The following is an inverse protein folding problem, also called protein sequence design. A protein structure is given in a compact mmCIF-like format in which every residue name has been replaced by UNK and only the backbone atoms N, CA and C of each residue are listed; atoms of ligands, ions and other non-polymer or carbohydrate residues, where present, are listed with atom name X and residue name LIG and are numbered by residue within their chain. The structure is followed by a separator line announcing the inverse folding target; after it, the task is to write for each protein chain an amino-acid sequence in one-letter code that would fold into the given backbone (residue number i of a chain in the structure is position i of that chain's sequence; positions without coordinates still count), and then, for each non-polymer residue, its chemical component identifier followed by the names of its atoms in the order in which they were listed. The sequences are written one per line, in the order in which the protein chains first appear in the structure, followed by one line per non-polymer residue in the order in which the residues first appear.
data_IF_235269491185
#
_entry.id   IF_235269491185
#
_cell.length_a   1.000
_cell.length_b   1.000
_cell.length_c   1.000
_cell.angle_alpha   90.00
_cell.angle_beta   90.00
_cell.angle_gamma   90.00
#
_symmetry.space_group_name_H-M   'P 1'
#
loop_
_entity.id
_entity.type
_entity.pdbx_description
1 polymer ?
#
# COMPACT_ATOMS: atom_id res chain seq x y z
N UNK A 1 -25.55 2.33 -12.42
CA UNK A 1 -24.46 2.98 -11.73
C UNK A 1 -23.61 3.09 -12.60
N UNK A 2 -22.71 3.91 -13.04
CA UNK A 2 -21.59 4.37 -13.59
C UNK A 2 -20.51 3.70 -12.99
N UNK A 3 -19.75 2.84 -13.69
CA UNK A 3 -18.93 2.45 -12.53
C UNK A 3 -17.60 3.48 -12.13
N UNK A 4 -17.00 3.37 -10.97
CA UNK A 4 -16.28 4.11 -10.72
C UNK A 4 -14.78 4.00 -11.14
N UNK A 5 -14.48 5.03 -12.63
CA UNK A 5 -13.33 4.75 -13.12
C UNK A 5 -11.59 4.56 -12.32
N UNK A 6 -11.48 3.75 -12.89
CA UNK A 6 -9.65 4.12 -12.82
C UNK A 6 -8.84 4.27 -13.50
N UNK A 7 -8.28 5.51 -12.64
CA UNK A 7 -7.38 6.31 -13.96
C UNK A 7 -6.80 6.90 -12.80
N UNK A 8 -5.34 7.35 -13.10
CA UNK A 8 -4.34 8.26 -12.48
C UNK A 8 -4.95 9.94 -12.30
N UNK A 9 -4.71 10.09 -11.15
CA UNK A 9 -5.10 11.30 -10.54
C UNK A 9 -4.20 12.37 -11.08
N UNK A 10 -4.82 13.81 -11.08
CA UNK A 10 -3.73 14.82 -11.24
C UNK A 10 -3.11 15.64 -10.43
N UNK A 11 -2.31 16.33 -11.01
CA UNK A 11 -1.52 17.17 -9.63
C UNK A 11 -2.36 17.55 -8.31
N UNK A 12 -3.54 18.51 -9.31
CA UNK A 12 -4.08 19.13 -8.83
C UNK A 12 -5.21 18.74 -7.33
N UNK A 13 -5.56 16.77 -7.89
CA UNK A 13 -6.53 16.02 -7.68
C UNK A 13 -5.25 15.33 -6.20
N UNK A 14 -3.96 14.93 -6.34
CA UNK A 14 -3.59 14.31 -5.17
C UNK A 14 -3.04 15.33 -4.14
N UNK A 15 -2.89 16.98 -4.79
CA UNK A 15 -2.45 18.36 -3.50
C UNK A 15 -3.84 17.99 -3.17
N UNK A 16 -5.54 18.10 -3.52
CA UNK A 16 -6.38 18.28 -2.86
C UNK A 16 -6.34 17.17 -1.99
N UNK A 17 -6.46 15.81 -2.56
CA UNK A 17 -6.19 14.73 -1.43
C UNK A 17 -5.52 15.04 -0.29
N UNK A 18 -3.97 15.19 -0.73
CA UNK A 18 -3.04 15.02 0.46
C UNK A 18 -3.46 16.72 1.75
N UNK A 19 -4.19 17.30 1.33
CA UNK A 19 -4.84 18.70 2.11
C UNK A 19 -5.60 18.18 2.71
N UNK A 20 -6.65 18.06 1.81
CA UNK A 20 -8.26 17.90 2.49
C UNK A 20 -8.46 16.26 3.37
N UNK A 21 -8.01 14.87 2.75
CA UNK A 21 -8.14 13.99 3.46
C UNK A 21 -7.17 13.22 4.02
N UNK A 22 -5.99 13.27 4.00
CA UNK A 22 -4.81 12.73 4.19
C UNK A 22 -4.77 13.00 5.50
N UNK A 23 -4.62 12.26 6.28
CA UNK A 23 -4.27 12.75 7.70
C UNK A 23 -3.47 11.50 8.92
N UNK A 24 -2.27 12.14 9.18
CA UNK A 24 -1.02 11.50 9.83
C UNK A 24 -1.32 10.88 10.65
N UNK A 25 -2.22 11.51 11.64
CA UNK A 25 -3.19 11.17 12.67
C UNK A 25 -3.68 9.47 12.69
N UNK A 26 -4.18 9.38 11.49
CA UNK A 26 -4.82 8.38 11.22
C UNK A 26 -4.07 7.08 10.98
N UNK A 27 -2.86 7.52 10.28
CA UNK A 27 -1.72 6.42 10.13
C UNK A 27 -1.40 6.01 11.91
N UNK A 28 -0.55 6.98 11.93
CA UNK A 28 -0.13 6.91 13.78
C UNK A 28 -0.97 6.12 14.23
N UNK A 29 -2.36 6.39 14.27
CA UNK A 29 -3.41 5.51 15.23
C UNK A 29 -3.38 3.73 14.32
N UNK A 30 -3.44 3.62 13.12
CA UNK A 30 -3.12 2.34 12.70
C UNK A 30 -2.06 1.50 13.05
N UNK A 31 -0.99 2.01 13.13
CA UNK A 31 0.30 1.15 13.93
C UNK A 31 -0.13 0.99 15.58
N UNK A 32 -0.07 2.32 15.99
CA UNK A 32 -1.20 1.96 17.48
C UNK A 32 -1.52 0.99 17.65
N UNK A 33 -2.84 1.24 17.21
CA UNK A 33 -4.24 0.54 17.52
C UNK A 33 -3.55 -1.09 17.26
N UNK A 34 -2.94 -1.49 16.60
CA UNK A 34 -2.69 -3.00 16.18
C UNK A 34 -0.92 -3.50 16.56
N UNK A 35 -1.22 -2.84 18.02
CA UNK A 35 0.47 -3.21 18.40
C UNK A 35 1.95 -2.90 17.26
N UNK A 36 1.70 -2.23 16.13
CA UNK A 36 3.00 -2.03 15.91
C UNK A 36 3.53 -1.02 15.95
N UNK A 37 4.71 -0.81 15.84
CA UNK A 37 5.72 0.29 15.69
C UNK A 37 5.73 1.57 14.68
N UNK A 38 5.91 2.35 15.05
CA UNK A 38 5.62 3.29 13.68
C UNK A 38 7.31 3.14 13.01
N UNK A 39 7.04 3.24 11.25
CA UNK A 39 7.77 2.52 10.41
C UNK A 39 8.81 3.98 10.95
N UNK A 40 10.39 3.66 10.86
CA UNK A 40 11.45 4.52 10.74
C UNK A 40 11.44 4.84 9.47
N UNK A 41 11.49 4.74 8.24
CA UNK A 41 11.82 5.08 6.78
C UNK A 41 10.08 5.36 6.24
N UNK A 42 10.28 5.94 5.06
CA UNK A 42 9.23 6.35 4.01
C UNK A 42 9.89 6.15 3.13
N UNK A 43 9.01 5.73 1.95
CA UNK A 43 9.60 6.21 0.70
C UNK A 43 8.31 7.36 0.03
N UNK A 44 8.73 7.74 -1.22
CA UNK A 44 7.34 8.51 -2.32
C UNK A 44 8.15 8.08 -3.39
N UNK A 45 7.30 7.85 -4.15
CA UNK A 45 6.99 7.59 -5.72
C UNK A 45 6.85 9.17 -6.28
N UNK A 46 7.42 10.10 -6.91
CA UNK A 46 7.28 11.09 -7.82
C UNK A 46 5.97 10.88 -8.83
N UNK A 47 5.93 10.04 -9.58
CA UNK A 47 5.52 10.05 -10.76
C UNK A 47 5.89 8.82 -11.78
N UNK A 48 6.59 7.78 -11.46
CA UNK A 48 7.28 6.28 -12.17
C UNK A 48 6.01 5.77 -12.89
N UNK A 49 4.57 5.68 -12.50
CA UNK A 49 4.16 4.66 -13.53
C UNK A 49 3.47 6.07 -14.31
N UNK A 50 2.72 6.77 -13.57
CA UNK A 50 1.58 8.00 -14.51
C UNK A 50 2.26 8.70 -15.09
N UNK A 51 3.66 8.56 -14.74
CA UNK A 51 4.63 10.35 -15.28
C UNK A 51 4.06 11.94 -14.97
N UNK A 52 3.16 11.60 -14.17
CA UNK A 52 2.43 12.92 -14.26
C UNK A 52 3.02 13.37 -12.75
N UNK A 53 3.97 14.23 -12.45
CA UNK A 53 5.30 14.81 -11.57
C UNK A 53 5.29 16.25 -11.56
N UNK A 54 5.62 16.85 -10.44
CA UNK A 54 5.29 18.17 -9.85
C UNK A 54 6.77 18.85 -10.49
N UNK A 55 8.05 17.86 -10.34
CA UNK A 55 8.88 18.49 -10.96
C UNK A 55 9.58 17.16 -11.49
N UNK A 56 9.62 17.69 -13.14
CA UNK A 56 10.13 16.29 -14.25
C UNK A 56 11.47 16.64 -13.75
N UNK A 57 12.36 17.03 -13.59
CA UNK A 57 13.42 16.13 -12.83
C UNK A 57 14.11 15.28 -12.05
N UNK A 58 12.49 14.46 -11.28
CA UNK A 58 13.21 13.71 -10.50
C UNK A 58 11.57 12.62 -10.72
N UNK A 59 11.88 12.42 -12.07
CA UNK A 59 11.04 11.51 -13.33
C UNK A 59 11.83 10.09 -12.62
N UNK A 60 10.57 8.92 -12.39
CA UNK A 60 11.28 7.57 -12.07
C UNK A 60 11.73 7.55 -10.85
N UNK A 61 11.62 8.50 -9.99
CA UNK A 61 12.91 8.62 -8.85
C UNK A 61 11.80 7.81 -7.58
N UNK A 62 12.38 7.16 -6.95
CA UNK A 62 12.17 7.11 -5.77
C UNK A 62 12.98 7.40 -4.27
N UNK A 63 12.06 8.62 -3.59
CA UNK A 63 12.46 9.52 -2.62
C UNK A 63 12.44 8.88 -1.28
N UNK A 64 13.67 8.52 -0.34
CA UNK A 64 13.78 8.04 0.89
C UNK A 64 13.92 9.05 1.46
N UNK A 65 12.95 9.35 2.91
CA UNK A 65 12.95 10.08 4.01
C UNK A 65 12.61 9.13 5.43
N UNK A 66 13.04 9.54 6.11
CA UNK A 66 12.87 9.65 7.85
C UNK A 66 10.81 9.56 8.28
N UNK A 67 10.33 8.58 8.98
CA UNK A 67 9.00 8.85 8.53
C UNK A 67 8.60 10.42 9.51
N UNK A 68 9.36 10.52 10.31
CA UNK A 68 9.06 12.07 11.18
C UNK A 68 8.98 13.24 10.02
N UNK A 69 9.61 12.99 8.79
CA UNK A 69 9.94 14.50 7.54
C UNK A 69 8.35 13.72 6.40
N UNK A 70 7.47 13.00 6.69
CA UNK A 70 6.27 12.12 5.94
C UNK A 70 5.53 13.75 5.13
N UNK A 71 5.18 14.54 7.03
CA UNK A 71 3.83 15.24 6.38
C UNK A 71 4.77 16.47 5.25
N UNK A 72 6.38 16.89 5.74
CA UNK A 72 6.41 17.84 4.62
C UNK A 72 6.92 17.40 3.15
N UNK A 73 7.62 15.91 3.10
CA UNK A 73 7.61 15.79 1.90
C UNK A 73 6.65 15.17 0.92
N UNK A 74 5.50 14.85 1.95
CA UNK A 74 3.89 14.64 1.21
C UNK A 74 3.87 16.16 0.05
N UNK A 75 3.85 17.22 0.99
CA UNK A 75 3.27 19.07 0.53
C UNK A 75 4.36 19.44 -0.21
N UNK A 76 5.85 18.74 -0.60
CA UNK A 76 6.98 18.93 -1.12
C UNK A 76 6.87 18.44 -2.59
N UNK A 77 6.06 17.20 -2.55
CA UNK A 77 6.66 16.35 -3.53
C UNK A 77 5.36 16.09 -4.68
N UNK A 78 4.23 16.33 -4.02
CA UNK A 78 2.75 15.62 -4.28
C UNK A 78 2.78 14.47 -4.78
N UNK A 79 3.31 13.24 -3.85
CA UNK A 79 3.47 12.17 -5.35
C UNK A 79 2.95 11.55 -5.20
N UNK A 80 3.16 10.62 -6.34
CA UNK A 80 2.10 9.28 -6.69
C UNK A 80 1.77 8.12 -5.46
N UNK A 81 2.53 7.95 -5.23
CA UNK A 81 2.30 7.30 -3.78
C UNK A 81 3.42 7.22 -3.01
N UNK A 82 3.06 6.59 -1.74
CA UNK A 82 3.38 6.61 -0.77
C UNK A 82 3.71 5.14 0.35
N UNK A 83 4.99 5.22 0.55
CA UNK A 83 5.23 3.87 1.51
C UNK A 83 5.87 3.89 2.29
N UNK A 84 6.08 2.80 3.60
CA UNK A 84 6.66 2.80 4.38
C UNK A 84 7.68 1.43 4.61
N UNK A 85 8.43 1.67 4.69
CA UNK A 85 9.76 0.93 5.12
C UNK A 85 9.15 -0.76 5.92
N UNK A 86 9.13 -2.04 5.67
CA UNK A 86 8.82 -2.90 6.65
C UNK A 86 9.76 -3.27 7.93
N UNK A 87 10.96 -3.11 7.28
CA UNK A 87 11.99 -3.21 8.02
C UNK A 87 11.98 -2.34 9.69
N UNK A 88 12.99 -3.05 10.16
CA UNK A 88 13.71 -2.44 11.31
C UNK A 88 15.31 -2.63 11.58
N UNK A 89 15.76 -1.30 11.84
CA UNK A 89 17.11 -0.83 11.78
C UNK A 89 17.60 -0.61 13.46
N UNK A 90 18.36 -1.16 13.47
CA UNK A 90 19.25 -0.25 14.67
C UNK A 90 19.75 0.76 14.51
N UNK A 91 20.07 1.32 12.96
CA UNK A 91 19.95 2.62 13.13
C UNK A 91 19.36 2.87 11.63
N UNK A 92 18.06 3.62 11.55
CA UNK A 92 17.81 4.02 10.31
C UNK A 92 18.61 5.23 9.13
N UNK A 93 19.42 6.08 9.92
CA UNK A 93 20.04 6.68 9.23
C UNK A 93 21.07 6.13 7.86
N UNK A 94 21.44 5.29 8.52
CA UNK A 94 22.72 4.18 8.23
C UNK A 94 22.23 3.87 7.08
N UNK A 95 20.98 3.19 7.18
CA UNK A 95 20.05 2.27 6.02
C UNK A 95 19.98 3.42 4.71
N UNK A 96 19.08 4.60 5.02
CA UNK A 96 19.05 5.69 4.14
C UNK A 96 20.41 6.39 3.29
N UNK A 97 21.73 5.92 3.88
CA UNK A 97 22.89 5.66 2.94
C UNK A 97 23.25 4.93 2.15
N UNK A 98 22.62 3.69 2.94
CA UNK A 98 22.97 2.39 1.94
C UNK A 98 21.93 1.68 1.61
N UNK A 99 21.07 1.95 0.69
CA UNK A 99 19.28 1.48 0.61
C UNK A 99 19.53 0.22 0.41
N UNK A 100 20.00 -0.09 -0.65
CA UNK A 100 20.72 -1.64 -1.72
C UNK A 100 21.30 -2.76 -0.10
N UNK A 101 21.51 -2.50 1.07
CA UNK A 101 22.08 -3.01 2.07
C UNK A 101 20.85 -3.96 2.80
N UNK A 102 20.64 -5.18 2.96
CA UNK A 102 20.07 -6.06 3.72
C UNK A 102 20.37 -5.98 5.36
N UNK A 103 19.86 -5.23 6.20
CA UNK A 103 20.04 -5.05 7.30
C UNK A 103 19.49 -5.12 8.14
N UNK A 104 18.28 -5.27 8.22
CA UNK A 104 17.23 -5.71 9.18
C UNK A 104 17.26 -6.26 10.28
N UNK A 105 16.95 -6.16 11.47
CA UNK A 105 17.22 -6.62 12.62
C UNK A 105 15.48 -7.58 12.97
N UNK A 106 14.22 -7.22 12.13
CA UNK A 106 13.05 -7.78 12.27
C UNK A 106 12.54 -7.00 10.69
N UNK A 107 11.24 -8.05 9.96
CA UNK A 107 10.50 -7.44 8.87
C UNK A 107 9.60 -7.90 9.44
N UNK A 108 8.22 -7.08 8.72
CA UNK A 108 7.07 -7.56 9.08
C UNK A 108 7.15 -8.57 7.10
N UNK A 109 6.23 -9.58 7.76
CA UNK A 109 5.46 -10.37 6.71
C UNK A 109 4.31 -9.67 5.75
N UNK A 110 4.26 -9.67 4.58
CA UNK A 110 3.07 -9.04 3.74
C UNK A 110 2.94 -9.98 2.66
N UNK A 111 1.94 -10.24 2.38
CA UNK A 111 1.55 -11.00 1.31
C UNK A 111 0.36 -10.05 0.67
N UNK A 112 1.08 -9.94 -0.77
CA UNK A 112 0.47 -8.60 -2.03
C UNK A 112 -0.52 -10.09 -2.84
N UNK A 113 -2.13 -9.57 -2.55
CA UNK A 113 -2.90 -10.30 -3.50
C UNK A 113 -3.30 -8.78 -4.60
N UNK A 114 -2.42 -9.10 -5.74
CA UNK A 114 -3.02 -7.84 -6.75
C UNK A 114 -3.38 -8.50 -7.88
N UNK A 115 -4.46 -7.81 -8.19
CA UNK A 115 -5.52 -8.16 -9.21
C UNK A 115 -4.57 -8.44 -10.66
N UNK A 116 -3.36 -7.92 -10.83
CA UNK A 116 -2.50 -8.02 -12.16
C UNK A 116 -2.37 -9.60 -12.15
N UNK A 117 -2.09 -10.23 -11.02
CA UNK A 117 -1.40 -11.41 -11.30
C UNK A 117 -2.96 -12.33 -11.02
N UNK A 118 -3.82 -12.37 -11.42
CA UNK A 118 -5.12 -12.74 -11.74
C UNK A 118 -5.55 -12.84 -13.33
N UNK A 119 -5.84 -14.54 -13.49
CA UNK A 119 -5.76 -14.74 -14.88
C UNK A 119 -7.09 -14.00 -15.42
N UNK A 120 -7.23 -13.46 -16.71
CA UNK A 120 -8.16 -11.82 -17.30
C UNK A 120 -8.48 -11.48 -16.43
N UNK A 121 -7.33 -10.50 -16.16
CA UNK A 121 -7.52 -9.07 -15.47
C UNK A 121 -6.21 -8.29 -15.56
N UNK A 122 -6.47 -8.04 -17.18
CA UNK A 122 -5.40 -7.40 -17.78
C UNK A 122 -5.44 -5.84 -17.63
N UNK A 123 -7.48 -5.89 -16.99
CA UNK A 123 -7.37 -4.59 -16.85
C UNK A 123 -7.83 -4.34 -15.28
N UNK A 124 -7.55 -3.45 -14.68
CA UNK A 124 -8.23 -3.43 -13.04
C UNK A 124 -9.91 -2.83 -13.30
N UNK A 125 -10.87 -3.41 -12.94
CA UNK A 125 -12.65 -3.28 -12.76
C UNK A 125 -13.05 -3.92 -11.65
N UNK A 126 -14.36 -3.71 -11.74
CA UNK A 126 -14.87 -4.42 -10.20
C UNK A 126 -14.85 -5.55 -10.01
N UNK A 127 -14.92 -6.26 -11.25
CA UNK A 127 -14.94 -7.96 -11.13
C UNK A 127 -13.90 -8.38 -10.55
N UNK A 128 -12.66 -7.72 -11.30
CA UNK A 128 -10.88 -8.19 -10.95
C UNK A 128 -10.58 -7.84 -9.69
N UNK A 129 -10.89 -6.85 -9.06
CA UNK A 129 -10.87 -6.30 -7.60
C UNK A 129 -12.27 -7.11 -6.73
N UNK A 130 -13.27 -7.29 -6.83
CA UNK A 130 -13.70 -8.62 -6.13
C UNK A 130 -13.03 -10.14 -5.79
N UNK A 131 -12.75 -10.57 -7.41
CA UNK A 131 -12.26 -11.60 -7.47
C UNK A 131 -10.98 -11.38 -6.64
N UNK A 132 -9.90 -10.14 -6.32
CA UNK A 132 -8.44 -10.05 -5.78
C UNK A 132 -9.05 -10.28 -4.30
N UNK A 133 -10.43 -10.16 -3.98
CA UNK A 133 -10.38 -9.62 -2.67
C UNK A 133 -11.41 -10.74 -2.18
N UNK A 134 -11.93 -11.96 -2.75
CA UNK A 134 -11.65 -13.23 -2.34
C UNK A 134 -11.11 -13.95 -2.39
N UNK A 135 -9.73 -14.18 -2.85
CA UNK A 135 -8.71 -14.69 -2.85
C UNK A 135 -7.40 -13.81 -1.66
N UNK A 136 -8.35 -12.78 -1.75
CA UNK A 136 -7.14 -12.40 -0.12
C UNK A 136 -7.87 -12.55 1.05
N UNK A 137 -9.11 -12.92 1.77
CA UNK A 137 -10.10 -13.38 2.02
C UNK A 137 -9.69 -14.91 2.77
N UNK A 138 -9.79 -15.58 1.60
CA UNK A 138 -9.91 -17.05 1.35
C UNK A 138 -7.86 -17.48 1.73
N UNK A 139 -7.36 -16.48 1.79
CA UNK A 139 -5.38 -16.60 1.87
C UNK A 139 -5.41 -16.02 3.33
N UNK A 140 -6.17 -15.01 3.58
CA UNK A 140 -6.35 -14.73 5.62
C UNK A 140 -6.78 -16.08 6.08
N UNK A 141 -7.84 -16.54 5.77
CA UNK A 141 -8.12 -17.60 6.63
C UNK A 141 -7.44 -18.96 6.50
N UNK A 142 -6.90 -19.08 5.40
CA UNK A 142 -5.51 -20.07 5.11
C UNK A 142 -4.50 -19.56 5.74
N UNK A 143 -3.75 -18.40 6.46
CA UNK A 143 -3.26 -18.34 7.04
C UNK A 143 -3.11 -18.78 8.80
N UNK A 144 -4.42 -18.09 9.33
CA UNK A 144 -5.24 -18.73 11.06
C UNK A 144 -4.50 -19.76 11.12
N UNK A 145 -3.71 -21.28 10.53
CA UNK A 145 -3.28 -21.94 10.66
C UNK A 145 -2.01 -21.70 11.15
N UNK A 146 -1.47 -20.61 11.00
CA UNK A 146 -0.10 -20.32 11.03
C UNK A 146 0.04 -18.94 11.86
N UNK A 147 -0.84 -18.10 12.53
CA UNK A 147 -0.78 -17.11 12.88
C UNK A 147 -2.12 -16.34 13.27
N UNK A 148 -2.15 -15.54 14.20
CA UNK A 148 -2.94 -15.13 15.35
C UNK A 148 -3.59 -13.76 14.63
N UNK A 149 -2.42 -12.88 14.55
CA UNK A 149 -2.69 -11.06 14.17
C UNK A 149 -2.36 -11.34 12.99
N UNK A 150 -3.48 -10.67 12.07
CA UNK A 150 -3.29 -10.16 11.02
C UNK A 150 -4.37 -9.09 10.39
N UNK A 151 -3.79 -7.92 9.66
CA UNK A 151 -4.64 -6.81 9.39
C UNK A 151 -4.38 -6.76 8.06
N UNK A 152 -5.90 -6.82 7.37
CA UNK A 152 -6.30 -6.00 5.66
C UNK A 152 -5.95 -5.03 5.31
N UNK A 153 -5.06 -4.98 4.41
CA UNK A 153 -5.14 -3.53 3.78
C UNK A 153 -5.34 -3.58 2.57
N UNK A 154 -6.49 -2.48 1.51
CA UNK A 154 -6.84 -2.51 0.21
C UNK A 154 -5.76 -1.41 -0.35
N UNK A 155 -4.74 -1.79 -1.35
CA UNK A 155 -3.72 -1.18 -1.92
C UNK A 155 -4.05 -0.36 -3.17
N UNK A 156 -5.10 -0.03 -3.27
CA UNK A 156 -5.75 0.37 -4.49
C UNK A 156 -5.95 -0.28 -6.04
N UNK A 157 -5.36 -1.43 -6.04
CA UNK A 157 -5.64 -2.42 -7.39
C UNK A 157 -5.65 -3.95 -6.41
N UNK A 158 -5.11 -4.53 -5.44
CA UNK A 158 -5.37 -5.57 -4.97
C UNK A 158 -5.50 -5.41 -3.83
N UNK A 159 -4.66 -6.46 -2.63
CA UNK A 159 -5.05 -6.42 -0.73
C UNK A 159 -3.72 -6.75 -0.53
N UNK A 160 -2.94 -6.25 0.48
CA UNK A 160 -2.18 -6.71 1.44
C UNK A 160 -2.54 -7.18 3.00
N UNK A 161 -2.19 -8.47 3.40
CA UNK A 161 -2.01 -9.37 4.17
C UNK A 161 -0.98 -9.10 5.18
N UNK A 162 -1.01 -7.98 6.21
CA UNK A 162 -0.07 -8.05 7.00
C UNK A 162 -0.05 -9.22 8.31
N UNK A 163 0.84 -9.83 8.12
CA UNK A 163 1.31 -10.74 9.28
C UNK A 163 1.72 -10.03 10.94
N UNK A 164 1.59 -9.84 11.83
CA UNK A 164 2.09 -9.14 13.26
C UNK A 164 2.24 -10.17 14.30
N UNK A 165 1.82 -11.08 14.05
CA UNK A 165 2.92 -12.06 14.80
C UNK A 165 4.51 -12.11 14.80
N UNK A 166 4.96 -11.39 16.32
CA UNK A 166 5.90 -11.36 16.60
C UNK A 166 7.19 -12.40 15.98
N UNK A 167 6.66 -13.94 15.96
CA UNK A 167 7.44 -15.24 15.30
C UNK A 167 7.56 -14.74 13.61
N UNK A 168 6.62 -13.80 13.28
CA UNK A 168 7.10 -13.85 11.90
C UNK A 168 7.98 -12.26 11.38
N UNK A 169 7.79 -11.38 12.19
CA UNK A 169 9.15 -10.55 12.01
C UNK A 169 10.44 -11.33 12.43
N UNK A 170 10.83 -12.45 13.13
CA UNK A 170 12.03 -12.73 13.18
C UNK A 170 12.19 -13.76 11.84
N UNK A 171 11.60 -14.02 10.95
CA UNK A 171 11.81 -15.27 9.94
C UNK A 171 12.91 -14.37 9.21
N UNK A 172 14.02 -15.19 9.29
CA UNK A 172 15.18 -14.61 7.73
C UNK A 172 14.75 -15.73 6.64
N UNK A 173 15.31 -14.97 5.94
CA UNK A 173 14.98 -15.28 3.84
C UNK A 173 15.02 -16.24 3.70
N UNK A 174 15.48 -17.58 3.97
CA UNK A 174 15.63 -19.22 3.76
C UNK A 174 13.84 -19.55 4.59
N UNK A 175 14.06 -19.48 5.78
CA UNK A 175 12.45 -19.65 6.36
C UNK A 175 11.17 -18.83 5.85
N UNK A 176 11.43 -17.65 5.44
CA UNK A 176 10.13 -16.78 4.74
C UNK A 176 10.13 -18.02 2.96
N UNK A 177 10.86 -18.00 2.68
CA UNK A 177 11.18 -18.54 1.20
C UNK A 177 10.31 -19.93 1.47
N UNK A 178 10.66 -20.93 2.38
CA UNK A 178 9.96 -22.31 2.76
C UNK A 178 8.35 -21.77 2.99
N UNK A 179 8.41 -20.93 4.13
CA UNK A 179 6.83 -20.49 4.74
C UNK A 179 6.00 -20.28 3.32
N UNK A 180 6.80 -19.10 2.54
CA UNK A 180 5.43 -18.68 1.49
C UNK A 180 5.25 -19.30 0.26
N UNK A 181 6.14 -20.70 0.23
CA UNK A 181 5.85 -21.87 -0.79
C UNK A 181 5.03 -22.67 -0.67
N UNK A 182 4.25 -22.81 0.34
CA UNK A 182 3.10 -23.51 0.84
C UNK A 182 1.50 -22.27 0.69
N UNK A 183 2.28 -20.99 -0.02
CA UNK A 183 1.13 -20.31 -0.45
C UNK A 183 0.73 -20.17 -1.83
N UNK A 184 1.26 -20.93 -2.46
CA UNK A 184 1.49 -20.49 -4.11
C UNK A 184 0.28 -20.83 -5.01
N UNK A 185 -0.88 -21.50 -4.38
CA UNK A 185 -1.85 -21.62 -5.19
C UNK A 185 -2.83 -20.71 -5.06
N UNK A 186 -2.41 -19.45 -4.58
CA UNK A 186 -2.74 -18.25 -4.40
C UNK A 186 -1.97 -16.88 -5.20
N UNK A 187 -2.59 -15.97 -6.07
CA UNK A 187 -2.31 -14.78 -6.56
C UNK A 187 -1.83 -14.17 -6.06
N UNK A 188 -0.49 -14.35 -5.84
CA UNK A 188 0.42 -13.62 -4.61
C UNK A 188 1.69 -13.75 -5.65
N UNK A 189 1.99 -12.02 -4.96
CA UNK A 189 3.42 -11.48 -5.49
C UNK A 189 4.66 -12.28 -4.11
N UNK A 190 5.35 -13.47 -4.51
CA UNK A 190 6.39 -14.05 -3.58
C UNK A 190 7.61 -13.39 -3.14
N UNK A 191 8.12 -12.41 -4.36
CA UNK A 191 9.12 -11.46 -4.11
C UNK A 191 8.85 -10.46 -2.56
N UNK A 192 7.86 -10.14 -3.14
CA UNK A 192 7.45 -9.35 -1.54
C UNK A 192 6.94 -9.98 -0.50
N UNK A 193 6.16 -11.06 -0.53
CA UNK A 193 6.13 -11.95 0.42
C UNK A 193 7.37 -12.63 1.78
N UNK A 194 8.18 -13.13 0.48
CA UNK A 194 9.56 -13.42 1.00
C UNK A 194 10.51 -12.42 1.31
N UNK A 195 10.30 -10.75 2.01
CA UNK A 195 10.98 -10.05 2.32
C UNK A 195 12.07 -9.53 1.29
N UNK A 196 11.86 -9.67 -0.19
CA UNK A 196 12.71 -8.84 -1.16
C UNK A 196 12.62 -7.57 -1.21
N UNK A 197 11.58 -6.87 -1.40
CA UNK A 197 10.82 -5.70 -1.19
C UNK A 197 10.47 -5.54 -0.18
N UNK A 198 11.45 -4.31 0.79
CA UNK A 198 11.28 -3.54 1.93
C UNK A 198 9.85 -2.70 2.00
N UNK A 199 9.46 -1.89 1.22
CA UNK A 199 8.52 -0.97 0.80
C UNK A 199 7.08 -1.59 0.47
N UNK A 200 5.77 -1.46 1.56
CA UNK A 200 4.24 -1.51 0.90
C UNK A 200 4.04 -0.22 1.47
N UNK A 201 3.07 0.05 0.49
CA UNK A 201 2.02 0.92 0.19
C UNK A 201 1.23 1.63 2.00
N UNK A 202 1.53 2.88 2.24
CA UNK A 202 1.22 3.79 3.32
C UNK A 202 -0.20 3.72 3.17
N UNK A 203 -0.97 2.81 4.68
CA UNK A 203 -1.75 3.04 4.79
C UNK A 203 -2.61 4.23 5.02
N UNK A 204 -3.75 4.85 4.23
CA UNK A 204 -4.42 6.00 4.47
C UNK A 204 -3.76 7.22 3.04
N UNK A 205 -2.60 6.49 2.66
CA UNK A 205 -2.54 7.61 0.90
C UNK A 205 -3.13 7.46 0.07
N UNK A 206 -2.80 7.83 -1.00
CA UNK A 206 -3.61 7.88 -2.30
C UNK A 206 -2.71 6.62 -2.91
N UNK A 207 -3.17 5.72 -3.94
CA UNK A 207 -2.68 4.90 -4.66
C UNK A 207 -2.86 6.00 -6.29
N UNK A 208 -2.38 6.50 -6.94
CA UNK A 208 -2.84 7.80 -7.67
C UNK A 208 -2.76 7.16 -9.08
N UNK A 209 -2.12 6.15 -9.38
CA UNK A 209 -2.29 5.39 -10.75
C UNK A 209 -3.78 5.00 -11.24
N UNK A 210 -4.35 4.38 -9.82
CA UNK A 210 -6.03 4.27 -10.00
C UNK A 210 -6.95 5.33 -9.11
N UNK A 211 -6.10 6.27 -8.70
CA UNK A 211 -7.69 7.28 -8.06
C UNK A 211 -7.56 6.50 -6.88
N UNK A 212 -7.37 5.90 -5.86
CA UNK A 212 -8.14 5.11 -4.65
C UNK A 212 -7.16 5.23 -3.28
N UNK A 213 -7.76 5.59 -2.28
CA UNK A 213 -6.97 5.98 -0.98
C UNK A 213 -6.53 4.09 -0.61
N UNK A 214 -5.82 4.04 -0.17
CA UNK A 214 -5.10 2.47 0.46
C UNK A 214 -5.31 2.64 2.06
N UNK A 215 -6.73 1.58 2.36
CA UNK A 215 -7.86 1.81 3.29
C UNK A 215 -7.79 0.55 3.58
N UNK A 216 -7.57 0.30 5.09
CA UNK A 216 -7.63 -0.75 5.91
C UNK A 216 -8.77 -1.28 6.22
N UNK A 217 -8.81 -2.66 6.10
CA UNK A 217 -10.36 -3.05 6.46
C UNK A 217 -10.46 -3.60 7.58
N UNK A 218 -11.53 -3.19 8.43
CA UNK A 218 -11.85 -3.97 9.60
C UNK A 218 -12.58 -5.31 10.09
N UNK A 219 -13.63 -5.14 8.98
CA UNK A 219 -14.81 -6.15 9.08
C UNK A 219 -14.75 -6.66 7.56
N UNK A 220 -15.18 -6.01 7.01
CA UNK A 220 -15.17 -6.15 5.49
C UNK A 220 -15.13 -4.68 4.41
N UNK A 221 -14.14 -5.32 2.92
CA UNK A 221 -13.80 -4.75 2.58
C UNK A 221 -15.24 -3.27 1.38
N UNK A 222 -15.47 -1.99 1.50
CA UNK A 222 -16.33 -1.28 1.02
C UNK A 222 -15.17 -0.49 -0.29
N UNK A 223 -15.90 -0.73 -1.35
CA UNK A 223 -15.34 -0.29 -2.21
C UNK A 223 -15.46 1.59 -2.19
N UNK A 224 -16.77 2.02 -1.84
CA UNK A 224 -16.98 3.01 -1.90
C UNK A 224 -16.23 4.20 -0.38
N UNK A 225 -15.46 3.17 0.02
CA UNK A 225 -14.89 3.98 1.11
C UNK A 225 -13.44 4.27 0.83
N UNK A 226 -12.55 3.77 -0.11
CA UNK A 226 -11.59 4.01 -0.77
C UNK A 226 -11.48 5.04 -1.77
N UNK A 227 -12.92 5.50 -2.49
CA UNK A 227 -13.34 6.30 -3.09
C UNK A 227 -12.82 8.04 -2.69
N UNK A 228 -11.66 8.66 -3.10
CA UNK A 228 -11.69 9.81 -2.94
C UNK A 228 -12.47 11.21 -2.94
N UNK A 229 -12.52 12.15 -2.08
CA UNK A 229 -13.24 12.86 -2.55
C UNK A 229 -13.70 13.76 -3.49
N UNK A 230 -12.36 14.32 -4.15
CA UNK A 230 -12.27 14.55 -5.31
C UNK A 230 -13.21 13.83 -6.58
N UNK A 231 -13.25 12.45 -6.81
CA UNK A 231 -13.93 11.91 -7.51
C UNK A 231 -15.39 11.53 -7.14
N UNK A 232 -15.71 11.88 -5.70
CA UNK A 232 -16.93 11.65 -5.70
C UNK A 232 -17.90 13.22 -5.80
N UNK A 233 -17.21 14.50 -6.31
CA UNK A 233 -17.89 16.05 -6.52
C UNK A 233 -18.51 15.76 -8.04
N UNK A 234 -17.33 15.26 -8.89
CA UNK A 234 -18.33 14.74 -10.43
C UNK A 234 -19.31 13.74 -10.26
N UNK A 235 -19.71 13.39 -9.61
CA UNK A 235 -20.33 12.59 -9.77
C UNK A 235 -21.92 13.80 -9.66
N UNK A 236 -21.93 14.42 -8.67
CA UNK A 236 -23.10 15.94 -8.14
C UNK A 236 -23.45 16.62 -9.53
N UNK A 237 -22.24 17.30 -10.16
CA UNK A 237 -22.21 17.93 -10.88
C UNK A 237 -23.33 17.41 -12.44
N UNK A 238 -23.02 16.03 -12.69
CA UNK A 238 -23.72 15.36 -13.69
C UNK A 238 -25.27 15.34 -13.66
N UNK A 239 -26.15 15.49 -12.13
CA UNK A 239 -26.95 15.33 -12.18
C UNK A 239 -27.53 16.39 -12.28
N UNK A 240 -27.44 17.57 -11.89
CA UNK A 240 -27.92 18.99 -12.50
C UNK A 240 -28.10 19.62 -14.05
N UNK A 241 -27.16 18.16 -15.12
CA UNK A 241 -26.88 18.73 -16.62
C UNK A 241 -27.87 17.87 -17.61
N UNK A 242 -28.24 16.35 -16.42
CA UNK A 242 -29.42 15.58 -17.06
C UNK A 242 -30.89 15.81 -17.07
#
# INVERSE_FOLDING_TARGET
MREVEFRPSTLEEREAFYRKEFDINKVKRWFKKNGMKLPQICALDAGTDTGIIKNPKLKGEMIYFLFSELKGKIKEYVPEDVYYDRGRYKHAWQKLRHLNKKSWTEQEIVFDVDSDNISKCDKLNGRCLSTAYSYAKNMKNALKKYFKEMKMVYSGRGFHIHILDKKAYMMNKHERKEFTAKFRRFPIDLWVSQGNIELIRLPYSLNSLVSRKVTPINKKFRAKEAIPDFLKKNYLLFLFLA
#
